data_IF_678260240378
#
_entry.id   IF_678260240378
#
_cell.length_a   1.000
_cell.length_b   1.000
_cell.length_c   1.000
_cell.angle_alpha   90.00
_cell.angle_beta   90.00
_cell.angle_gamma   90.00
#
_symmetry.space_group_name_H-M   'P 1'
#
loop_
_entity.id
_entity.type
_entity.pdbx_description
1 polymer ?
#
# COMPACT_ATOMS: atom_id res chain seq x y z
N UNK A 1 -4.73 20.08 19.61
CA UNK A 1 -6.00 20.86 19.21
C UNK A 1 -6.58 20.44 17.93
N UNK A 2 -6.35 19.08 17.54
CA UNK A 2 -6.33 18.48 15.76
C UNK A 2 -7.54 17.93 15.77
N UNK A 3 -8.29 17.12 16.25
CA UNK A 3 -9.17 16.57 16.19
C UNK A 3 -10.53 17.35 15.97
N UNK A 4 -10.62 18.66 16.16
CA UNK A 4 -11.67 19.32 16.18
C UNK A 4 -11.73 20.28 14.67
N UNK A 5 -10.54 20.59 14.24
CA UNK A 5 -10.39 20.97 12.86
C UNK A 5 -10.21 19.99 11.77
N UNK A 6 -10.20 18.69 11.90
CA UNK A 6 -10.32 17.46 10.80
C UNK A 6 -12.32 17.40 10.74
N UNK A 7 -12.89 17.10 11.89
CA UNK A 7 -14.14 17.19 11.80
C UNK A 7 -15.07 18.83 11.01
N UNK A 8 -14.49 19.59 11.28
CA UNK A 8 -14.68 21.05 10.45
C UNK A 8 -14.43 21.12 9.00
N UNK A 9 -13.76 20.18 8.71
CA UNK A 9 -13.28 20.54 7.45
C UNK A 9 -14.07 19.18 6.37
N UNK A 10 -14.26 18.08 7.47
CA UNK A 10 -15.16 17.04 7.04
C UNK A 10 -17.00 17.53 6.52
N UNK A 11 -16.96 18.09 7.76
CA UNK A 11 -18.39 18.91 7.29
C UNK A 11 -18.35 20.33 6.39
N UNK A 12 -17.71 21.03 6.80
CA UNK A 12 -17.71 21.55 5.43
C UNK A 12 -17.98 21.41 3.86
N UNK A 13 -17.03 19.84 3.64
CA UNK A 13 -17.12 19.08 2.34
C UNK A 13 -18.44 18.77 1.71
N UNK A 14 -19.23 18.26 3.00
CA UNK A 14 -20.52 17.62 2.91
C UNK A 14 -21.70 18.72 2.69
N UNK A 15 -21.48 19.83 3.54
CA UNK A 15 -22.43 21.18 3.33
C UNK A 15 -22.29 22.02 1.89
N UNK A 16 -21.23 21.41 1.41
CA UNK A 16 -20.53 22.34 0.20
C UNK A 16 -21.41 21.34 -1.08
N UNK A 17 -21.21 19.66 -0.83
CA UNK A 17 -21.75 18.88 -2.09
C UNK A 17 -23.44 18.98 -1.75
N UNK A 18 -24.14 19.49 -0.29
CA UNK A 18 -25.48 19.69 -0.51
C UNK A 18 -26.44 20.80 -1.30
N UNK A 19 -25.01 21.77 -0.81
CA UNK A 19 -26.09 23.25 -1.63
C UNK A 19 -25.39 23.10 -3.33
N UNK A 20 -25.27 22.57 -3.72
CA UNK A 20 -24.41 22.51 -4.86
C UNK A 20 -25.20 21.18 -6.54
N UNK A 21 -26.20 20.51 -5.42
CA UNK A 21 -26.65 19.64 -5.55
C UNK A 21 -28.41 20.46 -6.33
N UNK A 22 -28.84 21.39 -5.85
CA UNK A 22 -29.92 21.92 -6.56
C UNK A 22 -29.77 23.08 -6.79
N UNK A 23 -29.38 23.13 -8.02
CA UNK A 23 -30.18 24.22 -9.21
C UNK A 23 -28.77 23.68 -10.17
N UNK A 24 -29.68 23.24 -11.43
CA UNK A 24 -29.62 23.99 -12.91
C UNK A 24 -29.89 23.01 -13.87
N UNK A 25 -31.71 23.09 -14.35
CA UNK A 25 -31.89 22.63 -15.39
C UNK A 25 -31.73 23.38 -16.42
N UNK A 26 -31.09 23.01 -17.74
CA UNK A 26 -30.81 23.18 -18.91
C UNK A 26 -30.47 24.66 -19.85
N UNK A 27 -29.06 24.48 -20.14
CA UNK A 27 -29.07 25.18 -21.05
C UNK A 27 -28.51 23.54 -22.84
N UNK A 28 -29.39 23.00 -23.46
CA UNK A 28 -28.79 22.77 -24.43
C UNK A 28 -27.90 24.15 -25.69
N UNK A 29 -26.45 23.43 -25.64
CA UNK A 29 -25.61 24.54 -26.46
C UNK A 29 -25.54 23.20 -27.38
N UNK A 30 -25.52 22.85 -28.93
CA UNK A 30 -24.71 22.09 -29.53
C UNK A 30 -23.40 22.98 -29.81
N UNK A 31 -22.59 22.48 -29.69
CA UNK A 31 -21.32 22.34 -30.60
C UNK A 31 -20.66 20.48 -30.61
N UNK A 32 -20.70 20.37 -31.77
CA UNK A 32 -19.80 19.38 -32.38
C UNK A 32 -18.10 19.17 -32.20
N UNK A 33 -18.28 18.22 -30.57
CA UNK A 33 -16.46 17.89 -30.54
C UNK A 33 -16.84 16.53 -30.71
N UNK A 34 -15.78 16.00 -31.54
CA UNK A 34 -15.34 14.67 -31.64
C UNK A 34 -15.01 13.98 -30.86
N UNK A 35 -16.31 13.33 -30.16
CA UNK A 35 -16.40 12.86 -28.41
C UNK A 35 -15.87 11.32 -28.48
N UNK A 36 -15.21 11.30 -28.34
CA UNK A 36 -14.17 9.75 -27.76
C UNK A 36 -15.75 9.26 -27.48
N UNK A 37 -16.72 8.04 -27.82
CA UNK A 37 -17.67 7.32 -27.22
C UNK A 37 -17.68 6.90 -25.85
N UNK A 38 -18.66 7.90 -24.98
CA UNK A 38 -18.95 7.61 -23.46
C UNK A 38 -18.55 6.29 -23.30
N UNK A 39 -18.81 5.02 -23.50
CA UNK A 39 -18.17 4.20 -23.54
C UNK A 39 -16.99 3.85 -22.97
N UNK A 40 -15.69 4.42 -23.86
CA UNK A 40 -14.31 4.12 -23.99
C UNK A 40 -13.91 4.84 -22.74
N UNK A 41 -14.67 6.08 -22.42
CA UNK A 41 -14.33 6.57 -21.49
C UNK A 41 -14.86 6.22 -19.70
N UNK A 42 -15.38 5.57 -19.61
CA UNK A 42 -16.02 4.98 -18.90
C UNK A 42 -15.18 3.58 -18.15
N UNK A 43 -14.84 2.91 -19.59
CA UNK A 43 -14.01 1.85 -19.44
C UNK A 43 -12.63 2.50 -19.00
N UNK A 44 -12.16 3.58 -19.21
CA UNK A 44 -11.20 4.12 -18.81
C UNK A 44 -10.86 4.36 -16.91
N UNK A 45 -12.14 5.10 -17.10
CA UNK A 45 -12.31 5.02 -15.36
C UNK A 45 -12.21 4.35 -14.72
N UNK A 46 -13.30 2.85 -15.08
CA UNK A 46 -13.63 1.91 -14.12
C UNK A 46 -11.80 1.10 -14.38
N UNK A 47 -11.18 0.96 -15.40
CA UNK A 47 -9.75 1.07 -15.25
C UNK A 47 -8.41 1.26 -14.39
N UNK A 48 -8.76 2.61 -14.26
CA UNK A 48 -7.97 3.53 -13.00
C UNK A 48 -8.70 3.18 -11.78
N UNK A 49 -9.66 3.20 -11.47
CA UNK A 49 -10.39 2.81 -10.36
C UNK A 49 -9.87 1.81 -9.83
N UNK A 50 -10.16 0.25 -10.50
CA UNK A 50 -9.39 -0.94 -10.05
C UNK A 50 -7.82 -1.24 -10.02
N UNK A 51 -7.29 -0.48 -11.01
CA UNK A 51 -5.70 -0.06 -9.86
C UNK A 51 -5.23 0.49 -8.88
N UNK A 52 -5.89 1.62 -8.84
CA UNK A 52 -5.99 2.08 -7.28
C UNK A 52 -6.46 1.47 -6.32
N UNK A 53 -7.76 0.65 -6.72
CA UNK A 53 -8.41 -0.23 -5.62
C UNK A 53 -7.03 -1.48 -5.06
N UNK A 54 -5.96 -2.46 -6.25
CA UNK A 54 -5.36 -3.25 -5.99
C UNK A 54 -4.02 -2.29 -5.28
N UNK A 55 -3.95 -1.04 -5.50
CA UNK A 55 -2.71 0.04 -5.02
C UNK A 55 -2.97 -0.77 -3.47
N UNK A 56 -4.34 0.18 -2.64
CA UNK A 56 -5.00 0.00 -1.98
C UNK A 56 -5.04 -1.93 -0.87
N UNK A 57 -5.48 -2.83 -1.59
CA UNK A 57 -5.11 -3.96 -1.18
C UNK A 57 -3.89 -4.58 -1.35
N UNK A 58 -2.66 -3.82 -1.95
CA UNK A 58 -1.61 -4.51 -2.03
C UNK A 58 -0.90 -3.48 -0.63
N UNK A 59 -0.91 -2.42 -0.96
CA UNK A 59 -0.28 -2.15 0.90
C UNK A 59 -0.68 -2.68 1.96
N UNK A 60 -2.51 -2.68 2.08
CA UNK A 60 -2.74 -3.43 3.32
C UNK A 60 -1.68 -5.17 3.33
N UNK A 61 -1.54 -5.47 2.53
CA UNK A 61 -0.77 -6.82 2.44
C UNK A 61 0.35 -6.68 2.67
N UNK A 62 1.06 -5.50 2.20
CA UNK A 62 2.80 -5.01 3.32
C UNK A 62 2.68 -4.42 4.02
N UNK A 63 1.78 -4.03 4.66
CA UNK A 63 1.81 -3.56 5.84
C UNK A 63 1.23 -4.81 7.10
N UNK A 64 0.97 -6.13 6.42
CA UNK A 64 0.13 -7.49 7.63
C UNK A 64 0.91 -8.39 7.19
N UNK A 65 1.45 -8.60 6.47
CA UNK A 65 2.44 -9.86 5.71
C UNK A 65 3.54 -9.77 6.83
N UNK A 66 3.43 -11.42 7.59
CA UNK A 66 5.20 -11.87 8.25
C UNK A 66 5.82 -12.59 6.75
N UNK A 67 5.21 -12.65 5.81
CA UNK A 67 6.38 -13.95 4.84
C UNK A 67 7.13 -12.85 3.99
N UNK A 68 8.20 -12.47 4.04
CA UNK A 68 9.13 -12.05 2.88
C UNK A 68 8.86 -12.18 1.38
N UNK A 69 8.48 -13.63 1.54
CA UNK A 69 8.72 -13.91 -0.35
C UNK A 69 6.98 -13.15 -0.57
N UNK A 70 5.99 -12.86 -0.32
CA UNK A 70 4.98 -12.02 -0.07
C UNK A 70 4.75 -10.93 -0.75
N UNK A 71 5.80 -9.97 0.30
CA UNK A 71 6.12 -8.62 0.61
C UNK A 71 7.06 -8.66 -0.81
N UNK A 72 8.00 -9.31 -1.08
CA UNK A 72 8.73 -9.16 -2.18
C UNK A 72 8.14 -9.37 -3.51
N UNK A 73 6.92 -10.03 -3.54
CA UNK A 73 6.32 -10.16 -5.30
C UNK A 73 5.04 -9.18 -5.04
N UNK A 74 4.80 -8.61 -4.04
CA UNK A 74 3.58 -7.34 -3.51
C UNK A 74 4.27 -6.18 -4.19
N UNK A 75 5.41 -6.08 -3.53
CA UNK A 75 6.27 -4.85 -3.80
C UNK A 75 6.44 -4.61 -5.92
N UNK A 76 6.90 -5.75 -6.27
CA UNK A 76 6.71 -6.11 -7.71
C UNK A 76 5.16 -5.05 -8.34
N UNK A 77 4.59 -6.40 -7.66
CA UNK A 77 3.18 -5.80 -8.02
C UNK A 77 2.85 -4.17 -7.87
N UNK A 78 3.24 -3.61 -7.02
CA UNK A 78 2.82 -1.89 -6.75
C UNK A 78 3.77 -1.41 -7.47
N UNK A 79 4.89 -1.49 -7.46
CA UNK A 79 5.43 -0.49 -8.71
C UNK A 79 4.78 -0.61 -9.86
N UNK A 80 4.57 -1.82 -10.55
CA UNK A 80 3.86 -1.53 -11.90
C UNK A 80 2.35 -0.94 -11.30
N UNK A 81 2.01 -1.19 -10.81
CA UNK A 81 0.37 -0.32 -10.29
C UNK A 81 0.52 1.39 -10.51
N UNK A 82 1.75 1.53 -9.51
CA UNK A 82 1.98 2.76 -9.52
C UNK A 82 2.65 3.48 -10.55
N UNK A 83 3.30 2.96 -11.74
CA UNK A 83 4.13 3.38 -13.03
C UNK A 83 2.81 3.29 -13.76
N UNK A 84 1.52 2.59 -13.75
CA UNK A 84 0.44 2.96 -14.00
C UNK A 84 -0.36 3.80 -13.88
N UNK A 85 -0.51 4.17 -12.60
CA UNK A 85 -1.38 5.66 -12.11
C UNK A 85 -0.67 7.03 -12.24
N UNK A 86 1.12 6.77 -12.60
CA UNK A 86 1.94 7.96 -12.56
C UNK A 86 1.39 8.50 -13.94
N UNK A 87 0.75 7.43 -14.79
CA UNK A 87 0.96 8.43 -16.07
C UNK A 87 -0.83 9.21 -16.21
N UNK A 88 -1.45 9.47 -15.10
CA UNK A 88 -2.49 10.16 -14.64
C UNK A 88 -2.27 10.88 -14.45
N UNK A 89 -2.87 12.25 -14.74
CA UNK A 89 -2.80 13.91 -14.16
C UNK A 89 -3.69 13.53 -13.30
N UNK A 90 -3.14 14.88 -11.92
CA UNK A 90 -3.89 14.50 -10.40
C UNK A 90 -5.12 14.80 -10.68
N UNK A 91 -6.21 15.57 -11.11
CA UNK A 91 -7.28 15.84 -11.06
C UNK A 91 -7.95 14.35 -11.86
N UNK A 92 -7.96 14.14 -12.41
CA UNK A 92 -7.76 12.72 -12.97
C UNK A 92 -8.04 11.47 -11.65
N UNK A 93 -6.69 11.28 -11.39
CA UNK A 93 -6.28 10.18 -10.42
C UNK A 93 -6.98 10.83 -9.19
N UNK A 94 -7.49 12.05 -8.81
CA UNK A 94 -8.29 12.46 -7.24
C UNK A 94 -10.23 12.08 -6.98
N UNK A 95 -10.17 12.10 -8.32
CA UNK A 95 -11.86 11.74 -9.06
C UNK A 95 -11.98 10.09 -8.77
N UNK A 96 -11.14 9.51 -9.38
CA UNK A 96 -11.22 8.08 -9.19
C UNK A 96 -11.10 7.52 -8.19
N UNK A 97 -9.55 8.36 -7.33
CA UNK A 97 -9.53 7.86 -5.63
C UNK A 97 -10.82 8.04 -4.85
N UNK A 98 -11.58 8.79 -4.86
CA UNK A 98 -12.65 8.96 -4.44
C UNK A 98 -14.12 7.68 -4.45
N UNK A 99 -13.75 7.66 -6.14
CA UNK A 99 -15.08 6.47 -6.49
C UNK A 99 -14.33 5.16 -5.66
N UNK A 100 -13.18 4.82 -6.40
CA UNK A 100 -12.24 3.32 -5.80
C UNK A 100 -12.53 3.42 -4.26
N UNK A 101 -12.22 4.51 -3.64
CA UNK A 101 -11.98 4.30 -1.62
C UNK A 101 -13.59 3.84 -1.44
N UNK A 102 -14.50 4.05 -2.20
CA UNK A 102 -15.95 3.98 -1.72
C UNK A 102 -16.42 2.59 -2.08
N UNK A 103 -16.10 2.32 -3.17
CA UNK A 103 -15.68 0.56 -4.34
C UNK A 103 -14.66 -0.33 -3.08
N UNK A 104 -14.08 -0.09 -2.68
CA UNK A 104 -12.98 -0.69 -1.56
C UNK A 104 -13.75 -0.69 -0.36
N UNK A 105 -14.59 0.00 0.37
CA UNK A 105 -15.31 0.00 2.04
C UNK A 105 -16.25 -0.83 1.59
N UNK A 106 -16.90 -1.05 0.13
CA UNK A 106 -18.04 -1.97 0.09
C UNK A 106 -17.82 -3.03 -0.11
N UNK A 107 -16.23 -3.66 -1.17
CA UNK A 107 -15.73 -4.38 -0.38
C UNK A 107 -15.38 -5.62 0.42
N UNK A 108 -14.45 -4.31 1.24
CA UNK A 108 -13.77 -4.89 2.69
C UNK A 108 -14.22 -3.62 4.18
N UNK A 109 -15.03 -3.90 4.15
CA UNK A 109 -16.06 -3.45 5.91
C UNK A 109 -14.90 -3.29 7.24
N UNK A 110 -14.05 -4.05 7.11
CA UNK A 110 -13.41 -4.30 8.05
C UNK A 110 -11.89 -3.40 8.02
N UNK A 111 -11.30 -3.16 6.43
CA UNK A 111 -10.20 -2.58 6.35
C UNK A 111 -10.26 -1.32 6.22
N UNK A 112 -10.38 -0.31 6.76
CA UNK A 112 -10.15 0.84 6.81
C UNK A 112 -9.17 1.64 5.27
N UNK A 113 -9.68 2.47 4.30
CA UNK A 113 -8.70 2.95 4.11
C UNK A 113 -7.39 3.93 4.78
N UNK A 114 -6.34 3.93 4.83
CA UNK A 114 -5.25 5.04 5.82
C UNK A 114 -5.28 5.75 4.97
N UNK A 115 -4.93 7.09 5.23
CA UNK A 115 -3.97 7.99 5.43
C UNK A 115 -2.68 7.61 4.44
N UNK A 116 -1.71 7.10 4.80
CA UNK A 116 -0.76 6.40 4.15
C UNK A 116 -0.88 5.63 2.75
N UNK A 117 -1.85 4.98 2.70
CA UNK A 117 -2.70 4.24 1.53
C UNK A 117 -2.75 5.38 0.40
N UNK A 118 -3.65 6.46 0.70
CA UNK A 118 -3.96 7.41 0.17
C UNK A 118 -2.78 8.53 -0.21
N UNK A 119 -2.24 9.20 0.40
CA UNK A 119 -0.64 9.54 0.57
C UNK A 119 -0.31 8.68 -1.10
N UNK A 120 0.21 7.47 -0.96
CA UNK A 120 0.56 6.57 -1.60
C UNK A 120 0.46 6.86 -3.22
N UNK A 121 -1.15 6.98 -3.25
CA UNK A 121 -1.43 7.01 -4.92
C UNK A 121 -1.45 8.54 -4.99
N UNK A 122 -1.86 9.52 -4.21
CA UNK A 122 -1.71 10.97 -4.45
C UNK A 122 0.10 11.42 -4.76
N UNK A 123 1.16 10.38 -4.51
CA UNK A 123 2.41 11.11 -4.38
C UNK A 123 3.18 9.92 -5.48
N UNK A 124 2.49 9.14 -6.26
CA UNK A 124 2.96 7.94 -6.94
C UNK A 124 4.10 7.77 -7.43
N UNK A 125 4.39 9.05 -8.17
CA UNK A 125 5.34 9.19 -9.22
C UNK A 125 6.79 9.48 -7.92
N UNK A 126 6.33 10.36 -6.69
CA UNK A 126 7.37 10.65 -6.15
C UNK A 126 8.30 9.54 -4.99
N UNK A 127 6.94 8.66 -4.76
CA UNK A 127 7.49 6.87 -4.54
C UNK A 127 8.25 6.36 -5.71
N UNK A 128 7.88 6.64 -6.69
CA UNK A 128 8.73 5.70 -7.74
C UNK A 128 10.21 6.37 -7.59
N UNK A 129 10.06 7.19 -7.64
CA UNK A 129 11.78 7.76 -8.01
C UNK A 129 12.41 7.66 -6.37
N UNK A 130 11.74 6.98 -5.52
CA UNK A 130 12.53 6.74 -3.95
C UNK A 130 12.07 5.49 -4.16
N UNK A 131 11.42 4.73 -4.75
CA UNK A 131 10.90 3.20 -4.70
C UNK A 131 12.28 2.65 -3.86
N UNK A 132 13.65 2.66 -3.80
CA UNK A 132 14.09 1.84 -2.64
C UNK A 132 13.55 1.80 -1.34
N UNK A 133 14.15 3.17 -0.97
CA UNK A 133 13.57 3.63 -0.06
C UNK A 133 12.35 3.53 1.24
N UNK A 134 11.48 3.36 -0.22
CA UNK A 134 10.06 3.12 -0.07
C UNK A 134 9.98 1.26 -0.03
N UNK A 135 10.00 0.75 -0.69
CA UNK A 135 10.34 -0.74 -0.72
C UNK A 135 11.49 -1.73 0.96
N UNK A 136 12.25 -0.79 0.85
CA UNK A 136 12.99 -1.52 2.34
C UNK A 136 12.42 -1.24 3.34
N UNK A 137 11.59 0.05 3.96
CA UNK A 137 10.90 -0.18 4.60
C UNK A 137 9.66 -1.51 4.86
N UNK A 138 8.71 -1.56 3.80
CA UNK A 138 7.87 -2.88 3.76
C UNK A 138 8.62 -4.41 4.10
N UNK A 139 9.98 -4.41 3.36
CA UNK A 139 11.00 -5.54 3.32
C UNK A 139 11.02 -5.79 4.98
N UNK A 140 11.75 -4.78 5.55
CA UNK A 140 12.06 -4.66 6.84
C UNK A 140 11.28 -4.61 7.92
N UNK A 141 9.72 -4.88 7.81
CA UNK A 141 8.68 -4.08 8.88
C UNK A 141 8.46 -6.17 8.64
N UNK A 142 8.56 -6.36 7.46
CA UNK A 142 7.83 -7.85 7.07
C UNK A 142 9.25 -8.87 7.85
N UNK A 143 10.45 -8.74 8.21
CA UNK A 143 11.41 -9.50 8.30
C UNK A 143 10.80 -9.27 10.18
N UNK A 144 10.79 -7.88 10.62
CA UNK A 144 10.53 -7.67 12.08
C UNK A 144 9.41 -8.51 12.74
N UNK A 145 8.49 -8.89 11.53
CA UNK A 145 7.19 -9.85 11.62
C UNK A 145 7.20 -11.21 11.76
N UNK A 146 8.36 -11.64 10.32
CA UNK A 146 8.55 -12.91 10.97
C UNK A 146 9.37 -13.32 11.77
N UNK A 147 10.23 -12.98 12.14
CA UNK A 147 10.96 -13.15 13.07
C UNK A 147 10.75 -13.30 14.52
N UNK A 148 9.90 -12.43 14.76
CA UNK A 148 8.80 -12.77 15.54
C UNK A 148 7.83 -14.50 15.90
N UNK A 149 7.21 -14.24 14.54
CA UNK A 149 6.54 -15.37 14.91
C UNK A 149 7.05 -16.71 14.60
N UNK A 150 8.55 -16.50 13.92
CA UNK A 150 9.42 -17.68 13.93
C UNK A 150 9.98 -17.96 15.59
N UNK A 151 10.34 -16.99 16.74
CA UNK A 151 10.58 -16.68 17.72
C UNK A 151 9.88 -17.85 18.91
N UNK A 152 8.15 -17.00 18.69
CA UNK A 152 7.44 -18.03 19.32
C UNK A 152 7.25 -19.66 18.70
N UNK A 153 7.53 -19.90 17.75
CA UNK A 153 7.80 -21.48 16.99
C UNK A 153 9.14 -22.07 17.77
N UNK A 154 10.30 -21.33 17.85
CA UNK A 154 11.15 -21.65 18.42
C UNK A 154 11.22 -22.39 19.41
N UNK A 155 10.36 -21.55 20.44
CA UNK A 155 10.06 -21.75 22.20
C UNK A 155 9.42 -23.00 22.38
N UNK A 156 8.58 -23.21 21.12
CA UNK A 156 7.57 -24.15 21.74
C UNK A 156 8.65 -25.97 21.55
N UNK A 157 9.51 -25.83 20.44
CA UNK A 157 10.32 -26.73 19.80
C UNK A 157 11.01 -27.33 21.30
N UNK A 158 10.85 -29.23 21.57
CA UNK A 158 11.22 -29.58 23.12
C UNK A 158 12.94 -29.39 22.83
N UNK A 159 13.84 -29.40 21.96
CA UNK A 159 15.16 -29.90 22.30
C UNK A 159 15.58 -29.00 21.78
N UNK A 160 16.87 -28.44 22.28
CA UNK A 160 18.07 -27.35 22.34
C UNK A 160 18.27 -27.56 20.56
N UNK A 161 18.81 -28.90 20.75
CA UNK A 161 18.89 -29.10 18.55
C UNK A 161 17.82 -28.83 17.67
N UNK A 162 16.76 -28.93 18.13
CA UNK A 162 15.68 -28.61 17.38
C UNK A 162 15.41 -27.11 17.07
N UNK A 163 15.89 -25.86 18.23
CA UNK A 163 15.61 -24.58 18.01
C UNK A 163 16.84 -24.22 17.26
N UNK A 164 18.15 -24.59 17.81
CA UNK A 164 19.08 -24.19 16.87
C UNK A 164 19.07 -24.55 15.18
N UNK A 165 18.95 -25.62 14.94
CA UNK A 165 18.14 -25.74 13.39
C UNK A 165 16.96 -24.91 13.06
N UNK A 166 16.16 -24.59 13.62
CA UNK A 166 15.31 -23.75 13.18
C UNK A 166 15.60 -22.14 13.17
N UNK A 167 16.06 -21.92 14.51
CA UNK A 167 17.32 -20.42 14.16
C UNK A 167 18.26 -20.16 12.93
N UNK A 168 18.96 -21.51 12.85
CA UNK A 168 19.81 -21.20 11.51
C UNK A 168 19.11 -21.68 10.35
N UNK A 169 18.06 -21.81 9.95
CA UNK A 169 17.19 -21.99 8.72
C UNK A 169 16.41 -20.48 8.85
N UNK A 170 15.74 -19.98 9.92
CA UNK A 170 15.37 -18.46 9.87
C UNK A 170 16.64 -17.51 9.89
N UNK A 171 17.93 -17.03 9.98
CA UNK A 171 18.73 -16.78 9.69
C UNK A 171 19.20 -16.78 8.08
N UNK A 172 19.02 -18.25 7.74
CA UNK A 172 19.50 -17.85 6.83
C UNK A 172 18.16 -17.19 5.80
N UNK A 173 16.90 -16.97 6.29
CA UNK A 173 15.92 -16.52 5.25
C UNK A 173 15.91 -14.94 5.30
N UNK A 174 16.64 -14.99 6.78
CA UNK A 174 17.07 -12.84 6.62
C UNK A 174 18.03 -12.74 5.86
N UNK A 175 19.14 -13.53 5.42
CA UNK A 175 20.25 -13.23 4.43
C UNK A 175 19.60 -13.40 3.30
N UNK A 176 19.05 -14.21 2.72
CA UNK A 176 18.31 -14.18 1.73
C UNK A 176 17.39 -13.07 1.32
N UNK A 177 16.74 -12.56 2.50
CA UNK A 177 15.51 -11.76 2.10
C UNK A 177 16.46 -10.42 2.39
N UNK A 178 17.80 -9.80 3.16
CA UNK A 178 18.37 -8.83 3.24
C UNK A 178 19.22 -8.86 1.59
N UNK A 179 19.43 -9.84 1.23
CA UNK A 179 20.03 -9.37 -0.06
C UNK A 179 18.59 -8.21 -0.85
N UNK A 180 17.92 -8.20 -0.92
CA UNK A 180 16.50 -7.51 -1.78
C UNK A 180 16.62 -5.73 -0.98
N UNK A 181 16.96 -5.53 0.21
CA UNK A 181 17.55 -4.49 1.09
C UNK A 181 18.26 -3.57 0.49
N UNK A 182 18.47 -2.34 0.35
CA UNK A 182 19.33 -1.36 -0.53
C UNK A 182 19.78 -0.83 0.66
N UNK A 183 19.07 -0.03 1.53
CA UNK A 183 19.82 0.70 2.50
C UNK A 183 21.29 -0.09 3.13
N UNK A 184 22.47 0.41 3.06
CA UNK A 184 23.02 0.00 4.44
C UNK A 184 22.64 -0.34 5.68
N UNK A 185 22.00 0.62 6.36
CA UNK A 185 21.65 1.03 7.61
C UNK A 185 20.76 -0.35 7.63
N UNK A 186 19.56 -0.94 6.64
CA UNK A 186 18.46 -1.68 7.06
C UNK A 186 19.19 -2.81 6.95
N UNK A 187 20.16 -3.18 5.68
CA UNK A 187 21.06 -4.09 5.66
C UNK A 187 21.92 -4.60 7.03
N UNK A 188 22.57 -3.69 7.73
CA UNK A 188 22.75 -3.52 9.41
C UNK A 188 22.46 -4.43 10.34
N UNK A 189 20.75 -3.46 10.63
CA UNK A 189 20.24 -3.99 11.21
C UNK A 189 19.46 -5.50 10.79
N UNK A 190 19.32 -5.61 9.51
CA UNK A 190 18.63 -7.51 9.13
C UNK A 190 20.35 -8.14 9.61
N UNK A 191 21.50 -7.88 9.56
CA UNK A 191 22.82 -8.66 10.36
C UNK A 191 22.44 -8.49 11.44
N UNK A 192 22.10 -7.55 12.44
CA UNK A 192 22.08 -7.49 13.82
C UNK A 192 21.26 -8.58 14.17
N UNK A 193 19.79 -8.65 13.58
CA UNK A 193 18.84 -9.35 13.66
C UNK A 193 19.06 -10.84 13.83
N UNK A 194 19.84 -11.00 12.14
CA UNK A 194 20.19 -12.26 12.71
C UNK A 194 21.32 -13.12 13.45
N UNK A 195 22.19 -12.40 13.86
CA UNK A 195 23.46 -12.72 14.80
C UNK A 195 22.48 -12.33 16.38
N UNK A 196 22.15 -11.90 16.60
CA UNK A 196 20.95 -11.72 17.83
C UNK A 196 20.31 -12.78 17.89
N UNK A 197 19.64 -13.58 16.86
CA UNK A 197 19.04 -14.91 16.73
C UNK A 197 20.00 -15.99 17.05
N UNK A 198 20.61 -16.20 16.32
CA UNK A 198 21.72 -16.95 16.17
C UNK A 198 22.56 -17.18 18.02
N UNK A 199 22.92 -16.18 18.56
CA UNK A 199 23.24 -16.17 19.78
C UNK A 199 21.97 -16.22 20.82
N UNK A 200 21.33 -16.43 20.62
CA UNK A 200 19.87 -16.64 21.75
C UNK A 200 19.44 -18.44 21.54
N UNK A 201 20.11 -19.27 20.67
CA UNK A 201 20.28 -20.73 20.83
C UNK A 201 21.22 -21.72 20.46
#
# INVERSE_FOLDING_TARGET
MDAIVGLILVGVIIYWISKNAKGKRKTIVNNSSTGIPKRTAQVARLQIEGAIIQVLETIYILENSANPDTVTSRLAFLRERLTQLSTYNAITLKQALISAIARYHEAYYDRPVTESQIKTIETSSNILHNWQSFSDKYLYDSMLRYISVQRVEIEQLKTTKGKQNRAAKVATIIEETGIHLYSADTKNKAEDMKKKLLEAY
#
